data_IF_358587380738
#
_entry.id   IF_358587380738
#
_cell.length_a   1.000
_cell.length_b   1.000
_cell.length_c   1.000
_cell.angle_alpha   90.00
_cell.angle_beta   90.00
_cell.angle_gamma   90.00
#
_symmetry.space_group_name_H-M   'P 1'
#
loop_
_entity.id
_entity.type
_entity.pdbx_description
1 polymer ?
#
# COMPACT_ATOMS: atom_id res chain seq x y z
N UNK A 1 -22.60 -26.84 3.66
CA UNK A 1 -21.07 -27.22 3.36
C UNK A 1 -20.26 -26.09 3.84
N UNK A 2 -19.35 -26.09 5.10
CA UNK A 2 -17.79 -25.09 5.13
C UNK A 2 -16.76 -25.29 4.09
N UNK A 3 -17.02 -24.43 3.28
CA UNK A 3 -16.09 -24.52 2.03
C UNK A 3 -14.67 -23.95 3.13
N UNK A 4 -13.64 -25.05 2.55
CA UNK A 4 -12.60 -25.16 3.48
C UNK A 4 -11.83 -23.83 2.77
N UNK A 5 -12.18 -22.93 3.50
CA UNK A 5 -10.95 -21.39 3.27
C UNK A 5 -10.17 -22.00 3.96
N UNK A 6 -9.07 -22.27 2.94
CA UNK A 6 -7.31 -22.29 2.58
C UNK A 6 -6.68 -21.03 2.68
N UNK A 7 -6.62 -20.49 4.08
CA UNK A 7 -5.79 -19.25 4.39
C UNK A 7 -4.62 -19.19 4.51
N UNK A 8 -3.86 -18.94 3.49
CA UNK A 8 -2.16 -18.61 3.97
C UNK A 8 -2.01 -17.67 4.57
N UNK A 9 -2.00 -18.02 5.71
CA UNK A 9 -1.44 -17.09 7.51
C UNK A 9 -0.02 -16.88 6.48
N UNK A 10 1.32 -17.25 6.10
CA UNK A 10 2.48 -16.86 6.18
C UNK A 10 2.02 -15.74 5.26
N UNK A 11 1.76 -15.63 4.34
CA UNK A 11 1.08 -14.81 3.49
C UNK A 11 1.05 -13.37 3.61
N UNK A 12 -0.14 -13.28 4.29
CA UNK A 12 -0.94 -12.64 5.11
C UNK A 12 -0.26 -11.55 6.14
N UNK A 13 0.88 -12.28 6.81
CA UNK A 13 2.01 -11.88 8.08
C UNK A 13 2.71 -11.15 7.31
N UNK A 14 2.86 -11.84 6.15
CA UNK A 14 4.07 -10.87 5.38
C UNK A 14 3.77 -9.68 5.18
N UNK A 15 2.46 -9.68 4.38
CA UNK A 15 1.99 -8.81 3.88
C UNK A 15 1.91 -7.58 4.96
N UNK A 16 1.21 -8.04 5.78
CA UNK A 16 1.50 -6.83 6.97
C UNK A 16 2.57 -6.38 7.69
N UNK A 17 3.45 -6.79 7.55
CA UNK A 17 5.22 -6.75 7.90
C UNK A 17 5.36 -5.97 7.08
N UNK A 18 5.36 -6.35 5.60
CA UNK A 18 5.90 -5.10 4.30
C UNK A 18 5.05 -4.10 4.33
N UNK A 19 3.78 -4.11 4.76
CA UNK A 19 3.00 -2.63 4.82
C UNK A 19 3.43 -1.79 6.17
N UNK A 20 3.87 -2.52 7.13
CA UNK A 20 4.21 -1.58 8.22
C UNK A 20 5.82 -0.86 8.20
N UNK A 21 6.76 -1.78 7.54
CA UNK A 21 8.05 -1.40 7.00
C UNK A 21 8.08 -0.36 5.80
N UNK A 22 7.23 -0.61 5.15
CA UNK A 22 7.29 0.31 3.78
C UNK A 22 6.44 1.36 3.73
N UNK A 23 4.64 1.38 4.32
CA UNK A 23 4.18 2.39 3.94
C UNK A 23 4.58 2.81 5.65
N UNK A 24 4.77 2.27 6.89
CA UNK A 24 5.09 2.61 8.31
C UNK A 24 5.93 3.69 8.03
N UNK A 25 7.64 3.22 7.43
CA UNK A 25 8.71 3.78 8.07
C UNK A 25 8.50 5.11 6.83
N UNK A 26 8.38 4.90 5.29
CA UNK A 26 8.09 5.91 4.65
C UNK A 26 7.35 7.31 5.04
N UNK A 27 5.71 7.24 5.35
CA UNK A 27 4.57 7.88 5.69
C UNK A 27 5.24 8.82 7.71
N UNK A 28 6.15 8.14 8.20
CA UNK A 28 6.33 8.39 9.69
C UNK A 28 7.64 9.34 8.63
N UNK A 29 8.27 9.23 8.20
CA UNK A 29 9.40 10.02 7.16
C UNK A 29 8.87 11.12 6.74
N UNK A 30 7.97 11.25 5.71
CA UNK A 30 6.72 12.26 5.54
C UNK A 30 6.63 12.84 6.56
N UNK A 31 6.07 12.39 7.49
CA UNK A 31 5.62 13.51 8.74
C UNK A 31 6.87 14.26 9.53
N UNK A 32 7.65 13.53 10.03
CA UNK A 32 8.83 13.75 11.05
C UNK A 32 9.93 14.41 10.02
N UNK A 33 10.44 14.28 9.10
CA UNK A 33 11.20 14.86 8.14
C UNK A 33 10.74 14.93 6.74
N UNK A 34 9.74 15.91 6.45
CA UNK A 34 9.36 16.22 5.03
C UNK A 34 10.99 16.74 4.25
N UNK A 35 11.46 17.62 4.86
CA UNK A 35 12.73 17.92 4.55
C UNK A 35 13.44 17.07 3.93
N UNK A 36 13.52 16.09 4.45
CA UNK A 36 14.59 15.34 4.26
C UNK A 36 14.30 14.18 3.61
N UNK A 37 13.20 13.88 3.18
CA UNK A 37 12.63 12.80 2.32
C UNK A 37 12.75 13.73 0.64
N UNK A 38 11.89 15.17 0.94
CA UNK A 38 12.53 15.52 -0.66
C UNK A 38 13.90 15.84 -0.90
N UNK A 39 14.36 15.82 0.05
CA UNK A 39 16.28 16.31 -0.18
C UNK A 39 16.90 14.98 -0.67
N UNK A 40 16.60 13.96 0.12
CA UNK A 40 17.18 12.46 -0.46
C UNK A 40 16.66 12.34 -1.49
N UNK A 41 15.51 12.48 -1.99
CA UNK A 41 14.86 11.91 -3.24
C UNK A 41 15.35 12.84 -4.11
N UNK A 42 15.41 14.09 -4.21
CA UNK A 42 16.10 14.54 -4.93
C UNK A 42 17.10 13.89 -5.36
N UNK A 43 18.39 13.52 -4.65
CA UNK A 43 19.50 13.18 -4.87
C UNK A 43 19.35 11.76 -5.96
N UNK A 44 19.00 11.10 -5.20
CA UNK A 44 18.71 9.49 -5.98
C UNK A 44 17.43 9.21 -7.09
N UNK A 45 16.14 10.09 -7.07
CA UNK A 45 15.28 10.13 -8.26
C UNK A 45 14.54 11.91 -7.94
N UNK A 46 14.95 12.91 -8.97
CA UNK A 46 14.42 14.36 -8.77
C UNK A 46 12.88 14.06 -8.80
N UNK A 47 12.35 14.34 -6.94
CA UNK A 47 11.04 14.72 -7.30
C UNK A 47 10.81 15.42 -7.30
N UNK A 48 9.52 16.10 -8.01
CA UNK A 48 8.89 17.71 -7.71
C UNK A 48 8.77 18.05 -6.15
N UNK A 49 8.83 19.07 -6.27
CA UNK A 49 8.07 19.50 -5.09
C UNK A 49 6.82 19.50 -4.60
N UNK A 50 6.08 18.68 -3.53
CA UNK A 50 4.65 18.31 -3.21
C UNK A 50 4.39 19.48 -2.36
N UNK A 51 2.88 19.86 -2.60
CA UNK A 51 2.06 20.59 -1.54
C UNK A 51 2.55 20.23 -0.12
N UNK A 52 2.95 20.70 0.80
CA UNK A 52 2.88 19.83 2.07
C UNK A 52 1.84 19.55 2.73
N UNK A 53 0.79 20.21 2.50
CA UNK A 53 -0.55 19.58 3.30
C UNK A 53 -0.57 18.39 2.30
N UNK A 54 -1.11 18.29 1.01
CA UNK A 54 -1.07 17.18 0.62
C UNK A 54 -0.33 16.07 1.04
N UNK A 55 1.00 16.68 1.07
CA UNK A 55 2.34 15.40 1.32
C UNK A 55 1.97 15.01 2.55
N UNK A 56 1.72 15.74 3.76
CA UNK A 56 1.36 15.49 5.14
C UNK A 56 -0.19 14.59 4.89
N UNK A 57 -0.81 14.96 4.22
CA UNK A 57 -2.20 13.78 4.54
C UNK A 57 -1.40 12.53 3.61
N UNK A 58 -0.73 12.58 2.87
CA UNK A 58 -0.26 11.40 1.93
C UNK A 58 0.18 10.34 3.62
N UNK A 59 1.21 11.03 3.77
CA UNK A 59 2.42 10.23 4.91
C UNK A 59 1.17 10.22 6.06
N UNK A 60 0.12 10.84 6.44
CA UNK A 60 -0.51 10.25 7.60
C UNK A 60 -1.50 9.27 7.33
N UNK A 61 -1.87 8.67 6.10
CA UNK A 61 -3.03 7.92 5.25
C UNK A 61 -1.59 6.22 5.88
N UNK A 62 -0.43 6.69 5.10
CA UNK A 62 0.61 5.55 5.09
C UNK A 62 0.88 5.03 6.62
N UNK A 63 1.11 5.60 7.83
CA UNK A 63 1.06 5.53 8.97
C UNK A 63 -0.36 5.05 9.25
N UNK A 64 -1.23 5.72 9.18
CA UNK A 64 -2.82 4.79 9.25
C UNK A 64 -2.86 3.09 9.20
N UNK A 65 -2.33 2.69 7.52
CA UNK A 65 -2.30 1.72 7.05
C UNK A 65 -0.87 0.71 8.26
N UNK A 66 0.09 1.20 8.32
CA UNK A 66 0.98 0.61 9.28
C UNK A 66 0.24 0.43 10.71
N UNK A 67 -0.34 1.65 11.07
CA UNK A 67 -0.69 1.27 12.62
C UNK A 67 -2.29 -0.26 12.65
N UNK A 68 -2.76 -0.39 11.86
CA UNK A 68 -3.81 -1.19 11.66
C UNK A 68 -3.27 -2.39 11.06
N UNK A 69 -1.98 -2.71 10.51
CA UNK A 69 -1.77 -3.44 9.90
C UNK A 69 -0.49 -4.27 11.72
N UNK A 70 -0.39 -2.93 12.45
CA UNK A 70 0.66 -3.94 13.77
C UNK A 70 -0.67 -4.61 14.34
N UNK A 71 -2.03 -4.37 14.31
CA UNK A 71 -3.61 -4.76 14.98
C UNK A 71 -3.49 -6.05 14.18
N UNK A 72 -3.17 -5.89 12.84
CA UNK A 72 -3.63 -7.12 12.38
C UNK A 72 -2.77 -7.84 12.48
N UNK A 73 -1.47 -7.98 13.22
CA UNK A 73 -0.67 -9.29 13.06
C UNK A 73 -1.21 -10.08 14.49
N UNK A 74 -1.90 -9.52 15.37
CA UNK A 74 -2.31 -10.45 16.17
C UNK A 74 -4.03 -11.00 15.48
N UNK A 75 -4.50 -10.67 14.96
CA UNK A 75 -5.80 -10.66 14.23
C UNK A 75 -5.83 -10.71 12.77
N UNK A 76 -5.23 -11.60 12.14
CA UNK A 76 -4.65 -11.12 10.70
C UNK A 76 -6.39 -11.36 9.66
N UNK A 77 -7.23 -12.29 10.58
CA UNK A 77 -8.85 -12.20 8.82
C UNK A 77 -9.81 -11.32 9.31
N UNK A 78 -8.87 -10.47 11.14
CA UNK A 78 -10.26 -9.78 10.84
C UNK A 78 -9.46 -8.29 10.24
N UNK A 79 -8.70 -8.25 10.22
CA UNK A 79 -8.01 -6.88 9.20
C UNK A 79 -7.91 -6.96 8.06
N UNK A 80 -8.41 -8.11 7.32
CA UNK A 80 -8.02 -8.36 5.18
C UNK A 80 -8.62 -7.29 5.25
N UNK A 81 -9.82 -6.07 5.36
CA UNK A 81 -10.38 -5.20 4.79
C UNK A 81 -9.17 -4.22 4.76
N UNK A 82 -8.30 -4.44 5.17
CA UNK A 82 -6.82 -3.48 5.29
C UNK A 82 -6.09 -3.58 3.32
N UNK A 83 -5.75 -4.89 4.37
CA UNK A 83 -4.57 -5.44 2.81
C UNK A 83 -5.97 -4.99 1.79
N UNK A 84 -7.47 -5.22 1.49
CA UNK A 84 -8.63 -5.43 0.07
C UNK A 84 -8.18 -3.37 -0.20
N UNK A 85 -8.35 -2.91 0.88
CA UNK A 85 -8.30 -1.48 0.58
C UNK A 85 -6.98 -1.22 0.33
N UNK A 86 -5.52 -1.93 0.52
CA UNK A 86 -4.21 -1.29 -0.36
C UNK A 86 -4.30 -2.04 -1.66
N UNK A 87 -5.11 -2.99 -1.89
CA UNK A 87 -5.00 -3.59 -3.27
C UNK A 87 -6.11 -2.81 -4.07
N UNK A 88 -7.19 -2.29 -3.67
CA UNK A 88 -7.84 -1.57 -4.85
C UNK A 88 -7.42 -0.15 -4.73
N UNK A 89 -6.66 0.60 -3.55
CA UNK A 89 -6.11 2.16 -3.84
C UNK A 89 -5.05 1.66 -5.12
N UNK A 90 -4.01 1.23 -4.96
CA UNK A 90 -3.18 0.69 -5.29
C UNK A 90 -3.78 0.47 -7.10
N UNK A 91 -4.53 0.04 -7.29
CA UNK A 91 -5.32 -0.41 -8.28
C UNK A 91 -5.62 0.60 -9.13
N UNK A 92 -6.58 1.57 -8.01
CA UNK A 92 -6.88 2.50 -9.22
C UNK A 92 -6.37 3.51 -9.41
N UNK A 93 -4.95 4.00 -8.48
CA UNK A 93 -3.91 4.65 -8.83
C UNK A 93 -3.18 4.41 -10.18
N UNK A 94 -3.21 3.21 -10.18
CA UNK A 94 -1.81 2.43 -11.37
C UNK A 94 -3.12 2.80 -12.69
N UNK A 95 -4.40 2.64 -12.94
CA UNK A 95 -5.40 2.78 -13.69
C UNK A 95 -5.72 4.15 -13.90
N UNK A 96 -6.29 4.94 -12.85
CA UNK A 96 -6.74 6.43 -13.06
C UNK A 96 -5.24 7.65 -13.41
N UNK A 97 -4.12 7.12 -12.50
CA UNK A 97 -3.26 8.06 -12.61
C UNK A 97 -1.68 7.52 -13.37
N UNK A 98 -1.27 6.52 -13.01
CA UNK A 98 0.22 6.11 -13.96
C UNK A 98 -0.19 5.77 -15.27
N UNK A 99 -1.01 4.61 -15.73
CA UNK A 99 -1.60 4.73 -17.09
C UNK A 99 -1.74 5.94 -17.90
N UNK A 100 -2.49 6.62 -17.33
CA UNK A 100 -3.12 8.26 -18.59
C UNK A 100 -1.37 8.75 -18.46
N UNK A 101 -0.38 8.72 -17.10
CA UNK A 101 0.86 9.69 -16.92
C UNK A 101 1.41 9.05 -17.96
N UNK A 102 1.82 8.00 -18.64
CA UNK A 102 2.93 7.30 -19.09
C UNK A 102 2.16 7.44 -20.86
N UNK A 103 0.84 7.68 -21.07
CA UNK A 103 0.55 7.42 -22.35
C UNK A 103 0.14 9.05 -23.00
N UNK A 104 0.38 9.98 -21.71
CA UNK A 104 0.63 11.10 -21.99
C UNK A 104 2.11 11.49 -22.42
N UNK A 105 3.09 10.68 -22.46
CA UNK A 105 4.52 10.97 -22.72
C UNK A 105 5.13 11.16 -21.28
N UNK A 106 4.62 11.34 -20.11
CA UNK A 106 5.29 12.13 -19.12
C UNK A 106 5.92 11.00 -17.92
N UNK A 107 7.07 10.15 -18.27
CA UNK A 107 7.00 9.36 -17.90
C UNK A 107 8.43 9.60 -16.96
N UNK A 108 8.06 9.84 -15.86
CA UNK A 108 9.56 10.16 -14.47
C UNK A 108 9.62 8.62 -13.97
N UNK A 109 11.05 8.77 -14.14
CA UNK A 109 11.79 7.25 -13.32
C UNK A 109 11.13 7.42 -12.32
N UNK A 110 10.80 8.06 -11.19
CA UNK A 110 10.07 7.98 -9.73
C UNK A 110 8.86 7.86 -10.24
N UNK A 111 8.15 8.08 -11.05
CA UNK A 111 6.31 7.38 -11.32
C UNK A 111 6.81 6.13 -11.02
N UNK A 112 7.67 5.81 -12.38
CA UNK A 112 8.02 4.45 -12.75
C UNK A 112 8.23 3.33 -11.76
N UNK A 113 9.46 3.98 -11.12
CA UNK A 113 9.82 2.97 -9.35
C UNK A 113 8.42 2.66 -8.65
N UNK A 114 7.90 4.03 -8.07
CA UNK A 114 6.75 4.05 -7.52
C UNK A 114 5.26 2.93 -7.68
N UNK A 115 5.51 3.11 -9.49
CA UNK A 115 4.20 2.20 -9.57
C UNK A 115 5.02 0.46 -9.85
N UNK A 116 6.27 0.80 -9.78
CA UNK A 116 7.00 -1.21 -9.74
C UNK A 116 6.42 -1.60 -8.09
N UNK A 117 6.96 -0.53 -7.49
CA UNK A 117 6.19 -0.68 -6.11
C UNK A 117 4.87 -1.78 -5.70
N UNK A 118 3.88 -0.53 -6.16
CA UNK A 118 2.64 -1.11 -6.31
C UNK A 118 2.23 -2.23 -7.22
N UNK A 119 2.81 -2.80 -8.17
CA UNK A 119 2.56 -3.90 -8.50
C UNK A 119 3.19 -4.95 -7.94
N UNK A 120 4.13 -4.64 -7.32
CA UNK A 120 4.51 -6.13 -5.89
C UNK A 120 3.67 -5.80 -5.06
N UNK A 121 2.84 -4.81 -4.12
CA UNK A 121 1.59 -4.69 -3.77
C UNK A 121 0.95 -5.53 -3.65
N UNK A 122 0.07 -5.17 -4.95
CA UNK A 122 -0.71 -6.05 -6.25
C UNK A 122 -1.22 -7.23 -5.85
N UNK A 123 0.39 -7.76 -6.64
CA UNK A 123 0.28 -8.91 -6.49
C UNK A 123 0.91 -9.31 -5.18
N UNK A 124 1.27 -9.04 -4.24
CA UNK A 124 1.42 -9.79 -2.48
C UNK A 124 -0.05 -9.87 -1.95
N UNK A 125 -0.83 -8.91 -2.45
CA UNK A 125 -2.52 -8.92 -1.52
C UNK A 125 -3.05 -10.12 -2.48
N UNK A 126 -3.05 -10.14 -3.66
CA UNK A 126 -4.08 -10.94 -4.55
C UNK A 126 -3.25 -12.63 -4.08
N UNK A 127 -2.14 -12.80 -3.90
CA UNK A 127 -1.91 -14.20 -3.36
C UNK A 127 -2.02 -14.06 -1.77
N UNK A 128 -2.28 -13.37 -0.95
CA UNK A 128 -1.98 -13.35 0.60
C UNK A 128 -3.87 -13.20 0.80
N UNK A 129 -4.31 -12.64 -0.01
CA UNK A 129 -6.05 -11.89 0.28
C UNK A 129 -7.12 -13.27 0.39
N UNK A 130 -7.73 -14.27 1.45
CA UNK A 130 -8.16 -15.73 1.33
C UNK A 130 -9.78 -15.04 0.69
N UNK A 131 -9.93 -14.55 -0.57
CA UNK A 131 -10.95 -13.82 -1.33
C UNK A 131 -12.32 -14.60 -0.93
N UNK A 132 -12.22 -15.72 -1.02
CA UNK A 132 -13.66 -16.79 -0.32
C UNK A 132 -14.00 -16.53 1.13
N UNK A 133 -13.10 -16.06 1.92
CA UNK A 133 -13.48 -15.83 3.56
C UNK A 133 -14.19 -14.16 3.62
N UNK A 134 -13.11 -13.24 2.59
CA UNK A 134 -13.79 -12.07 2.65
C UNK A 134 -14.90 -11.61 1.23
N UNK A 135 -14.98 -12.31 1.04
CA UNK A 135 -16.40 -12.03 0.02
C UNK A 135 -17.54 -13.28 0.52
N UNK A 136 -17.20 -14.04 1.56
CA UNK A 136 -18.22 -14.70 1.82
C UNK A 136 -19.40 -14.40 2.61
N UNK A 137 -20.74 -14.53 2.19
CA UNK A 137 -21.79 -14.72 3.03
C UNK A 137 -21.92 -14.46 4.57
N UNK A 138 -22.46 -13.34 5.16
CA UNK A 138 -22.41 -13.51 6.51
C UNK A 138 -23.52 -14.82 6.72
N UNK A 139 -23.27 -15.69 7.75
CA UNK A 139 -24.39 -16.56 8.13
C UNK A 139 -24.88 -15.88 9.14
N UNK A 140 -26.25 -15.57 9.29
CA UNK A 140 -27.33 -15.80 10.21
C UNK A 140 -27.19 -16.59 11.05
#
# INVERSE_FOLDING_TARGET
MSANINVRWSWLKLMYWYTILGAGGYGLLIIVAPAFVQSTTQCLMPFPAQDPLIFGYMGSAMVAFAILSIFALRAPLRFVPVLMLQLVYKTVWMLGVYIPLVMSGNNSLYATLLAAIFVIYIIGDLVAIPFSYLLGRETD
#
